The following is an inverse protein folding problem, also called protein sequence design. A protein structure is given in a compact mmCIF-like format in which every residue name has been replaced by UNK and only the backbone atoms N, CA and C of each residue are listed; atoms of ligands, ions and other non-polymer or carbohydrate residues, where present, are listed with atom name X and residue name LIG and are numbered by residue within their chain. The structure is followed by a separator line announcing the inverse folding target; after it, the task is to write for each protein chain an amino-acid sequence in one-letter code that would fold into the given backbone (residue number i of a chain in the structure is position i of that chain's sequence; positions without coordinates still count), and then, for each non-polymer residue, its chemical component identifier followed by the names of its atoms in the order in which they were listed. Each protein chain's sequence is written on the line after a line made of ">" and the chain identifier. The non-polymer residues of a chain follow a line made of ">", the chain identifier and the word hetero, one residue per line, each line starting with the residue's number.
data_IF_031855030910
#
_entry.id   IF_031855030910
#
_cell.length_a   1.000
_cell.length_b   1.000
_cell.length_c   1.000
_cell.angle_alpha   90.00
_cell.angle_beta   90.00
_cell.angle_gamma   90.00
#
_symmetry.space_group_name_H-M   'P 1'
#
loop_
_entity.id
_entity.type
_entity.pdbx_description
1 polymer ?
#
# COMPACT_ATOMS: atom_id res chain seq x y z
N UNK A 1 0.74 25.99 -24.63
CA UNK A 1 0.40 25.18 -23.37
C UNK A 1 2.17 24.56 -23.04
N UNK A 2 2.89 26.03 -21.75
CA UNK A 2 3.95 25.65 -21.95
C UNK A 2 3.75 24.13 -20.85
N UNK A 3 4.88 23.23 -21.33
CA UNK A 3 5.38 21.95 -20.44
C UNK A 3 5.67 22.57 -19.15
N UNK A 4 4.59 22.01 -18.29
CA UNK A 4 5.30 22.16 -16.53
C UNK A 4 6.81 21.61 -16.49
N UNK A 5 7.68 21.97 -15.51
CA UNK A 5 9.17 22.24 -15.11
C UNK A 5 9.40 21.65 -14.06
N UNK A 6 9.76 20.39 -14.05
CA UNK A 6 9.89 19.38 -12.72
C UNK A 6 11.32 19.41 -12.75
N UNK A 7 11.65 19.82 -10.99
CA UNK A 7 12.84 19.95 -10.38
C UNK A 7 12.79 18.26 -9.58
N UNK A 8 13.97 17.66 -9.06
CA UNK A 8 14.44 17.36 -8.50
C UNK A 8 14.26 17.27 -7.12
N UNK A 9 13.76 16.73 -6.13
CA UNK A 9 14.32 16.94 -4.72
C UNK A 9 14.24 16.04 -3.90
N UNK A 10 14.48 15.70 -2.36
CA UNK A 10 14.93 15.04 -1.91
C UNK A 10 13.76 14.36 -1.14
N UNK A 11 13.36 12.98 -1.21
CA UNK A 11 12.40 12.46 -0.27
C UNK A 11 11.70 11.17 -0.85
N UNK A 12 10.37 11.07 -1.15
CA UNK A 12 9.44 9.62 -1.40
C UNK A 12 8.44 10.14 -1.44
N UNK A 13 7.53 8.97 -0.61
CA UNK A 13 5.67 9.71 -0.81
C UNK A 13 5.38 10.48 0.29
N UNK A 14 6.39 10.98 1.09
CA UNK A 14 6.06 11.63 2.34
C UNK A 14 6.57 13.15 1.98
N UNK A 15 7.47 13.42 0.97
CA UNK A 15 7.62 14.96 0.27
C UNK A 15 6.67 15.57 0.56
N UNK A 16 5.05 15.24 -0.26
CA UNK A 16 4.59 16.47 -0.82
C UNK A 16 3.81 16.41 0.95
N UNK A 17 3.33 17.83 1.02
CA UNK A 17 2.56 17.69 2.37
C UNK A 17 0.87 17.14 2.48
N UNK A 18 0.59 16.76 3.77
CA UNK A 18 -0.66 15.94 3.68
C UNK A 18 -0.85 14.23 3.75
N UNK A 19 0.44 13.93 3.02
CA UNK A 19 1.12 12.63 3.10
C UNK A 19 1.88 11.46 4.10
N UNK A 20 1.66 10.66 5.16
CA UNK A 20 1.97 9.98 6.08
C UNK A 20 2.34 8.76 5.80
N UNK A 21 3.58 8.49 6.07
CA UNK A 21 3.84 6.76 5.71
C UNK A 21 4.45 5.97 6.65
N UNK A 22 4.06 4.49 6.98
CA UNK A 22 4.80 3.42 7.95
C UNK A 22 5.39 2.11 6.97
N UNK A 23 6.19 1.73 7.41
CA UNK A 23 6.59 0.42 7.41
C UNK A 23 6.97 -0.37 8.52
N UNK A 24 6.21 -1.57 8.80
CA UNK A 24 6.26 -1.90 9.81
C UNK A 24 7.10 -3.74 9.55
N UNK A 25 7.73 -4.69 10.22
CA UNK A 25 7.77 -5.85 10.13
C UNK A 25 6.42 -6.48 10.72
N UNK A 26 5.47 -6.88 10.22
CA UNK A 26 4.54 -7.87 10.59
C UNK A 26 4.68 -9.42 10.61
N UNK A 27 5.80 -10.00 10.59
CA UNK A 27 6.29 -11.44 10.32
C UNK A 27 5.65 -12.32 9.07
N UNK A 28 5.22 -11.68 7.53
CA UNK A 28 4.84 -12.12 6.74
C UNK A 28 5.92 -12.68 6.21
N UNK A 29 7.15 -11.82 5.88
CA UNK A 29 8.59 -12.65 5.40
C UNK A 29 8.98 -13.11 6.77
N UNK A 30 9.73 -14.14 6.10
CA UNK A 30 11.01 -15.23 7.29
C UNK A 30 11.75 -14.80 8.04
N UNK A 31 12.14 -13.41 7.13
CA UNK A 31 13.26 -12.53 7.86
C UNK A 31 13.24 -11.20 8.57
N UNK A 32 13.45 -11.09 9.56
CA UNK A 32 13.27 -9.88 10.01
C UNK A 32 13.71 -8.24 9.30
N UNK A 33 12.45 -8.45 8.31
CA UNK A 33 12.86 -7.03 7.52
C UNK A 33 11.14 -6.42 7.45
N UNK A 34 11.20 -5.40 7.01
CA UNK A 34 9.87 -4.87 6.76
C UNK A 34 9.32 -5.10 5.66
N UNK A 35 7.76 -5.84 6.32
CA UNK A 35 7.20 -6.54 5.08
C UNK A 35 5.48 -5.97 4.44
N UNK A 36 5.04 -5.07 5.15
CA UNK A 36 3.77 -4.48 5.54
C UNK A 36 4.24 -2.39 5.66
N UNK A 37 3.81 -2.22 4.94
CA UNK A 37 3.90 -0.59 4.32
C UNK A 37 2.40 -0.14 4.26
N UNK A 38 2.01 1.22 4.82
CA UNK A 38 0.73 2.05 4.57
C UNK A 38 1.17 3.58 4.73
N UNK A 39 0.38 3.81 3.84
CA UNK A 39 0.29 5.29 3.09
C UNK A 39 -0.58 5.77 3.64
N UNK A 40 -0.66 7.26 3.59
CA UNK A 40 -2.05 7.48 4.61
C UNK A 40 -1.99 8.91 4.30
N UNK A 41 -2.87 9.75 3.50
CA UNK A 41 -2.99 10.94 2.79
C UNK A 41 -3.93 11.96 3.98
N UNK A 42 -3.66 11.77 5.08
CA UNK A 42 -4.08 13.05 5.91
C UNK A 42 -5.64 13.35 5.95
N UNK A 43 -6.34 13.79 4.62
CA UNK A 43 -7.83 13.96 3.99
C UNK A 43 -8.19 12.79 2.61
N UNK A 44 -9.15 12.61 2.65
CA UNK A 44 -9.89 12.06 1.67
C UNK A 44 -9.35 12.87 -0.33
N UNK A 45 -9.33 12.49 -1.06
CA UNK A 45 -8.76 13.01 -2.48
C UNK A 45 -9.10 12.44 -3.25
N UNK A 46 -8.99 13.11 -4.34
CA UNK A 46 -8.91 12.36 -5.88
C UNK A 46 -7.71 11.57 -5.89
N UNK A 47 -8.10 9.79 -6.59
CA UNK A 47 -6.95 9.00 -6.63
C UNK A 47 -7.15 8.07 -8.00
N UNK A 48 -6.20 7.97 -8.71
CA UNK A 48 -5.86 7.57 -10.30
C UNK A 48 -5.20 6.29 -10.03
N UNK A 49 -5.29 5.19 -11.03
CA UNK A 49 -4.53 3.94 -10.47
C UNK A 49 -4.71 3.30 -12.19
N UNK A 50 -3.48 2.35 -12.54
CA UNK A 50 -3.83 1.40 -13.47
C UNK A 50 -3.21 0.42 -13.23
N UNK A 51 -3.79 -1.01 -13.39
CA UNK A 51 -3.87 -2.32 -12.83
C UNK A 51 -3.21 -3.00 -14.32
N UNK A 52 -2.38 -4.03 -13.80
CA UNK A 52 -1.92 -5.08 -14.72
C UNK A 52 -2.92 -5.90 -15.50
N UNK A 53 -2.67 -5.87 -16.85
CA UNK A 53 -4.00 -6.49 -18.29
C UNK A 53 -3.26 -7.71 -18.26
N UNK A 54 -2.76 -8.73 -17.23
CA UNK A 54 -2.99 -9.81 -16.88
C UNK A 54 -3.95 -10.45 -16.93
N UNK A 55 -4.72 -11.70 -17.39
CA UNK A 55 -5.84 -12.16 -17.16
C UNK A 55 -5.87 -12.90 -15.61
N UNK A 56 -4.82 -12.96 -15.23
CA UNK A 56 -4.41 -13.87 -14.24
C UNK A 56 -4.22 -12.56 -12.70
N UNK A 57 -5.20 -11.68 -13.14
CA UNK A 57 -5.05 -10.87 -11.57
C UNK A 57 -5.27 -11.35 -10.25
N UNK A 58 -4.23 -10.82 -9.03
CA UNK A 58 -4.36 -10.66 -7.83
C UNK A 58 -5.70 -10.31 -7.14
N UNK A 59 -6.29 -10.76 -6.30
CA UNK A 59 -7.17 -10.59 -5.42
C UNK A 59 -6.88 -9.41 -5.11
N UNK A 60 -6.33 -8.28 -4.57
CA UNK A 60 -5.87 -7.01 -4.41
C UNK A 60 -6.44 -6.09 -5.93
N UNK A 61 -5.60 -6.46 -6.32
CA UNK A 61 -5.71 -5.60 -8.08
C UNK A 61 -7.82 -5.91 -8.63
N UNK A 62 -8.39 -7.23 -8.29
CA UNK A 62 -9.53 -7.08 -8.59
C UNK A 62 -10.71 -6.34 -7.37
N UNK A 63 -10.07 -5.98 -6.31
CA UNK A 63 -10.98 -4.88 -5.52
C UNK A 63 -10.36 -3.79 -5.53
N UNK A 64 -8.97 -3.01 -5.86
CA UNK A 64 -9.21 -2.12 -6.24
C UNK A 64 -9.44 -1.30 -7.11
N UNK A 65 -9.75 -2.41 -8.25
CA UNK A 65 -10.43 -1.93 -9.25
C UNK A 65 -11.43 -1.21 -9.27
N UNK A 66 -12.61 -1.89 -7.96
CA UNK A 66 -13.72 -1.56 -7.64
C UNK A 66 -13.38 -0.59 -6.95
N UNK A 67 -12.83 -0.71 -5.94
CA UNK A 67 -12.73 1.02 -5.32
C UNK A 67 -12.28 2.31 -5.81
N UNK A 68 -11.58 1.76 -7.38
CA UNK A 68 -11.13 3.19 -8.02
C UNK A 68 -12.18 3.78 -8.91
N UNK A 69 -13.17 2.82 -9.29
CA UNK A 69 -14.45 3.76 -9.96
C UNK A 69 -15.25 5.02 -8.66
N UNK A 70 -14.92 4.56 -7.48
CA UNK A 70 -15.51 5.94 -6.73
C UNK A 70 -14.36 7.02 -6.83
N UNK A 71 -13.07 7.14 -7.71
CA UNK A 71 -12.39 8.09 -7.55
C UNK A 71 -11.93 8.97 -6.47
N UNK A 72 -11.84 8.31 -4.98
CA UNK A 72 -11.78 8.74 -3.73
C UNK A 72 -10.79 7.82 -3.37
N UNK A 73 -9.74 8.25 -2.47
CA UNK A 73 -9.22 7.43 -1.71
C UNK A 73 -8.02 8.43 -0.48
N UNK A 74 -8.20 7.33 0.26
CA UNK A 74 -7.80 8.29 1.70
C UNK A 74 -6.33 7.29 2.15
N UNK A 75 -5.96 5.52 1.83
CA UNK A 75 -4.86 5.10 2.37
C UNK A 75 -4.69 4.10 1.19
N UNK A 76 -3.49 3.25 1.49
CA UNK A 76 -2.79 2.53 0.52
C UNK A 76 -1.94 1.66 1.70
N UNK A 77 -2.36 0.18 1.58
CA UNK A 77 -1.82 -0.81 2.54
C UNK A 77 -1.26 -2.09 1.47
N UNK A 78 0.22 -2.13 1.65
CA UNK A 78 1.18 -2.98 0.90
C UNK A 78 1.70 -3.90 1.65
N UNK A 79 1.62 -5.46 1.12
CA UNK A 79 2.47 -5.88 2.16
C UNK A 79 3.48 -7.01 1.22
N UNK A 80 4.34 -6.97 1.45
CA UNK A 80 5.41 -8.13 0.57
C UNK A 80 5.81 -9.40 1.60
N UNK A 81 6.33 -10.57 0.33
CA UNK A 81 6.20 -11.99 0.74
C UNK A 81 5.32 -12.64 0.24
N UNK A 82 4.17 -11.87 0.08
CA UNK A 82 3.08 -12.68 -0.18
C UNK A 82 2.42 -11.81 -1.21
N UNK A 83 1.83 -12.57 -2.17
CA UNK A 83 1.13 -12.11 -3.65
C UNK A 83 -0.70 -12.16 -3.29
N UNK A 84 -0.98 -12.81 -2.34
CA UNK A 84 -2.66 -12.82 -2.57
C UNK A 84 -3.20 -13.14 -3.80
N UNK A 85 -2.38 -14.36 -4.77
CA UNK A 85 -2.49 -14.07 -6.04
C UNK A 85 -3.20 -15.95 -6.19
N UNK A 86 -4.05 -15.62 -7.22
CA UNK A 86 -4.60 -17.34 -7.14
C UNK A 86 -5.36 -18.04 -6.04
N UNK A 87 -5.69 -17.33 -5.30
CA UNK A 87 -6.21 -17.61 -3.89
C UNK A 87 -7.50 -17.52 -3.67
N UNK A 88 -8.30 -17.01 -4.57
CA UNK A 88 -10.09 -17.43 -5.28
C UNK A 88 -10.90 -16.40 -3.94
N UNK A 89 -11.63 -17.21 -3.45
CA UNK A 89 -12.78 -16.34 -2.65
C UNK A 89 -12.28 -15.86 -1.87
N UNK A 90 -11.30 -16.72 -0.83
CA UNK A 90 -10.47 -16.33 0.36
C UNK A 90 -9.71 -15.06 -0.21
N UNK A 91 -9.09 -14.59 -0.93
CA UNK A 91 -8.05 -14.08 -0.73
C UNK A 91 -8.66 -12.78 -1.52
N UNK A 92 -9.60 -12.72 -2.18
CA UNK A 92 -10.64 -11.30 -2.01
C UNK A 92 -11.02 -10.84 -0.69
N UNK A 93 -11.48 -11.90 0.49
CA UNK A 93 -12.31 -12.13 1.43
C UNK A 93 -10.90 -10.92 2.52
N UNK A 94 -9.90 -11.89 2.56
CA UNK A 94 -8.41 -11.31 2.82
C UNK A 94 -8.27 -9.81 2.85
N UNK A 95 -8.22 -9.50 1.44
CA UNK A 95 -8.15 -8.38 1.05
C UNK A 95 -9.12 -7.03 1.62
N UNK A 96 -10.42 -7.50 1.26
CA UNK A 96 -11.56 -6.88 1.73
C UNK A 96 -10.85 -6.62 3.64
N UNK A 97 -10.62 -7.10 4.02
CA UNK A 97 -10.31 -7.40 5.66
C UNK A 97 -9.74 -6.75 5.70
N UNK A 98 -8.18 -6.25 4.95
CA UNK A 98 -6.98 -5.56 5.15
C UNK A 98 -7.82 -4.13 4.79
N UNK A 99 -8.44 -4.20 3.84
CA UNK A 99 -9.10 -2.48 3.74
C UNK A 99 -9.68 -1.80 4.80
N UNK A 100 -10.94 -3.13 5.47
CA UNK A 100 -11.28 -2.63 6.48
C UNK A 100 -10.61 -2.55 7.81
N UNK A 101 -9.82 -3.29 8.15
CA UNK A 101 -9.37 -3.17 9.64
C UNK A 101 -8.27 -1.73 8.98
N UNK A 102 -7.36 -1.32 8.07
CA UNK A 102 -6.93 0.14 8.17
C UNK A 102 -8.03 1.43 8.11
N UNK A 103 -9.52 1.15 7.48
CA UNK A 103 -10.42 1.68 7.50
C UNK A 103 -10.90 2.10 8.79
N UNK A 104 -11.13 1.34 8.99
CA UNK A 104 -11.70 1.36 11.46
C UNK A 104 -10.42 2.33 11.66
N UNK A 105 -9.36 2.16 11.90
CA UNK A 105 -8.14 2.76 12.17
C UNK A 105 -8.11 4.24 11.77
N UNK A 106 -8.37 4.53 10.82
CA UNK A 106 -8.72 5.91 10.30
C UNK A 106 -9.70 6.42 9.89
N UNK A 107 -10.62 5.93 10.63
CA UNK A 107 -12.13 6.60 10.53
C UNK A 107 -12.78 6.75 9.27
N UNK A 108 -12.11 6.36 8.12
CA UNK A 108 -12.91 5.97 6.95
C UNK A 108 -13.40 5.28 6.79
N UNK A 109 -13.79 5.25 5.04
CA UNK A 109 -15.04 3.86 4.73
C UNK A 109 -14.02 2.90 3.75
N UNK A 110 -14.49 1.33 3.86
CA UNK A 110 -13.26 0.42 3.17
C UNK A 110 -13.04 0.99 1.64
N UNK A 111 -13.95 1.35 0.82
CA UNK A 111 -13.59 1.54 -0.26
C UNK A 111 -13.08 2.80 -0.91
N UNK A 112 -12.37 3.34 0.36
CA UNK A 112 -11.09 4.45 0.17
C UNK A 112 -9.88 3.81 0.64
N UNK A 113 -9.43 2.61 0.84
CA UNK A 113 -8.50 2.13 1.53
C UNK A 113 -8.21 0.74 -0.11
N UNK A 114 -7.05 1.07 -0.79
CA UNK A 114 -6.32 0.33 -1.50
C UNK A 114 -5.55 -0.50 -1.04
N UNK A 115 -5.52 -1.76 -1.68
CA UNK A 115 -4.60 -2.90 -0.89
C UNK A 115 -3.58 -3.13 -1.92
N UNK A 116 -2.29 -3.42 -1.75
CA UNK A 116 -1.26 -3.99 -2.91
C UNK A 116 -0.17 -5.01 -2.17
N UNK A 117 -0.26 -6.30 -2.42
CA UNK A 117 0.32 -7.51 -2.06
C UNK A 117 1.23 -7.95 -3.53
N UNK A 118 2.67 -8.18 -3.07
CA UNK A 118 3.49 -8.78 -3.72
C UNK A 118 3.93 -9.87 -3.22
N UNK A 119 4.84 -10.56 -3.57
CA UNK A 119 5.82 -12.05 -3.65
C UNK A 119 5.41 -13.34 -4.23
N UNK A 120 4.92 -14.20 -3.22
CA UNK A 120 4.76 -15.89 -3.95
C UNK A 120 3.09 -15.76 -4.53
N UNK A 121 3.04 -16.49 -5.24
CA UNK A 121 1.71 -16.71 -5.77
C UNK A 121 0.99 -18.03 -5.08
N UNK A 122 -0.46 -18.12 -5.31
CA UNK A 122 -0.75 -19.21 -4.84
C UNK A 122 -0.80 -20.04 -3.32
N UNK A 123 -0.34 -18.75 -2.27
CA UNK A 123 -0.34 -19.19 -0.62
C UNK A 123 -1.48 -18.08 -0.17
N UNK A 124 -2.43 -18.37 0.89
CA UNK A 124 -3.12 -17.82 1.06
C UNK A 124 -2.17 -16.67 2.18
N UNK A 125 -2.80 -15.70 2.47
CA UNK A 125 -2.28 -14.39 3.37
C UNK A 125 -2.48 -14.79 4.69
N UNK A 126 -1.16 -14.85 5.60
CA UNK A 126 -1.30 -14.87 6.78
C UNK A 126 -2.02 -14.16 7.68
N UNK A 127 -3.13 -13.91 7.79
CA UNK A 127 -3.99 -12.66 8.47
C UNK A 127 -4.04 -12.51 9.78
N UNK A 128 -3.39 -13.65 10.57
CA UNK A 128 -3.28 -13.37 11.81
C UNK A 128 -2.29 -11.88 12.10
N UNK A 129 -0.46 -12.22 10.92
CA UNK A 129 0.45 -10.85 11.04
C UNK A 129 -0.24 -10.01 10.81
N UNK A 130 -1.17 -9.76 9.60
CA UNK A 130 -1.72 -8.54 8.66
C UNK A 130 -2.49 -8.12 10.15
N UNK A 131 -3.43 -8.85 10.83
CA UNK A 131 -4.01 -8.48 12.08
C UNK A 131 -3.27 -7.32 13.00
N UNK A 132 -2.49 -8.22 13.25
CA UNK A 132 -1.67 -7.31 14.37
C UNK A 132 -0.59 -6.28 13.62
N UNK A 133 0.01 -6.36 11.93
CA UNK A 133 0.86 -5.48 11.83
C UNK A 133 0.07 -3.89 11.40
N UNK A 134 -1.03 -3.86 10.86
CA UNK A 134 -1.55 -2.89 10.74
C UNK A 134 -2.04 -1.98 11.81
N UNK A 135 -1.90 -2.41 13.16
CA UNK A 135 -2.53 -1.68 13.68
C UNK A 135 -0.76 -0.57 13.86
N UNK A 136 0.11 -1.51 14.26
CA UNK A 136 1.69 -1.48 14.60
C UNK A 136 2.26 -0.49 13.33
N UNK A 137 1.14 -0.85 11.73
CA UNK A 137 1.66 0.40 10.98
C UNK A 137 1.20 1.90 11.17
N UNK A 138 0.06 1.79 12.15
CA UNK A 138 -1.20 2.85 12.01
C UNK A 138 -0.22 3.64 13.15
N UNK A 139 0.09 3.28 14.42
CA UNK A 139 0.54 4.38 15.25
C UNK A 139 2.22 4.58 14.90
N UNK A 140 2.59 3.81 13.61
CA UNK A 140 4.42 4.51 13.37
C UNK A 140 4.25 5.62 11.69
N UNK A 141 2.46 6.38 11.52
CA UNK A 141 3.01 6.66 10.50
C UNK A 141 3.13 8.26 10.99
N UNK A 142 3.57 8.79 10.12
CA UNK A 142 4.90 10.05 10.51
C UNK A 142 5.35 10.41 8.52
N UNK A 143 5.90 12.09 8.79
CA UNK A 143 6.14 12.16 7.46
C UNK A 143 7.24 11.81 7.33
N UNK A 144 8.21 11.45 8.51
CA UNK A 144 9.77 10.76 7.86
C UNK A 144 9.91 9.12 7.67
N UNK A 145 8.68 8.54 7.44
CA UNK A 145 8.03 7.26 7.60
C UNK A 145 8.08 6.80 5.94
N UNK A 146 8.49 7.53 4.96
CA UNK A 146 8.45 7.27 3.41
C UNK A 146 9.01 6.10 3.14
N UNK A 147 10.68 6.22 3.78
CA UNK A 147 11.68 5.14 3.06
C UNK A 147 11.32 4.00 4.33
N UNK A 148 10.88 3.53 5.52
CA UNK A 148 10.61 2.90 5.60
C UNK A 148 9.67 2.14 4.85
N UNK A 149 8.50 2.54 4.25
CA UNK A 149 6.96 2.42 3.48
C UNK A 149 7.40 1.75 2.52
N UNK A 150 8.62 2.49 1.72
CA UNK A 150 9.83 1.62 0.56
C UNK A 150 10.51 0.19 0.84
N UNK A 151 10.87 0.52 1.68
CA UNK A 151 11.59 -0.84 2.57
C UNK A 151 10.65 -2.12 2.31
N UNK A 152 9.05 -1.87 3.15
CA UNK A 152 8.33 -2.69 3.20
C UNK A 152 7.68 -3.49 1.79
N UNK A 153 7.75 -2.64 0.87
CA UNK A 153 7.19 -3.23 -0.20
C UNK A 153 8.21 -4.41 -0.72
N UNK A 154 9.72 -3.83 -0.90
CA UNK A 154 11.03 -4.67 -1.54
C UNK A 154 10.11 -6.01 -1.56
N UNK A 155 10.26 -7.07 -2.24
CA UNK A 155 10.90 -8.33 -2.37
C UNK A 155 12.27 -8.91 -2.54
N UNK A 156 12.80 -9.58 -3.62
CA UNK A 156 14.05 -9.68 -4.45
C UNK A 156 14.90 -8.24 -4.56
N UNK A 157 14.23 -7.10 -4.03
CA UNK A 157 14.82 -5.70 -4.62
C UNK A 157 16.13 -5.83 -3.91
N UNK A 158 17.53 -5.67 -4.92
CA UNK A 158 18.35 -5.38 -4.40
C UNK A 158 18.60 -3.79 -3.43
N UNK A 159 17.98 -2.83 -3.76
CA UNK A 159 18.11 -1.15 -3.03
C UNK A 159 16.44 -0.93 -2.77
N UNK A 160 16.40 0.06 -2.09
CA UNK A 160 15.13 1.15 -2.34
C UNK A 160 15.20 2.24 -3.30
N UNK A 161 13.55 2.42 -3.97
CA UNK A 161 13.76 3.13 -5.27
C UNK A 161 12.76 4.09 -4.25
N UNK A 162 12.93 5.46 -4.46
CA UNK A 162 12.21 6.74 -4.48
C UNK A 162 12.21 8.40 -5.31
N UNK A 163 11.55 8.63 -5.50
CA UNK A 163 11.79 10.09 -6.01
C UNK A 163 10.38 10.78 -5.69
N UNK A 164 10.74 12.28 -5.75
CA UNK A 164 10.06 13.41 -5.49
C UNK A 164 10.78 14.28 -6.09
N UNK A 165 9.92 15.34 -6.91
CA UNK A 165 9.46 16.66 -8.15
C UNK A 165 9.14 17.78 -7.22
N UNK A 166 9.13 18.90 -7.72
CA UNK A 166 8.39 19.65 -7.20
C UNK A 166 8.41 20.17 -8.75
N UNK A 167 6.54 20.84 -9.14
CA UNK A 167 6.62 21.81 -10.06
C UNK A 167 5.71 22.80 -10.11
N UNK A 168 6.54 23.78 -11.16
CA UNK A 168 6.22 25.19 -10.82
C UNK A 168 5.23 25.86 -11.94
#
# INVERSE_FOLDING_TARGET
>A
MTRPSFKNIRGGITAPEGFLAAGVHAGIKKQAAPDLALVVSTREGSIAGVFTTNRVAAAPVVLDRAHLRGGIGRAIVVNSGNANACTGARGLADAKEMARLVAGHLGTTTNRVFVGSTGVIGQPLPMARIRQGIPAAVTRLRRGGGREAARAIMTTDLTVKEVAVTAR
#
